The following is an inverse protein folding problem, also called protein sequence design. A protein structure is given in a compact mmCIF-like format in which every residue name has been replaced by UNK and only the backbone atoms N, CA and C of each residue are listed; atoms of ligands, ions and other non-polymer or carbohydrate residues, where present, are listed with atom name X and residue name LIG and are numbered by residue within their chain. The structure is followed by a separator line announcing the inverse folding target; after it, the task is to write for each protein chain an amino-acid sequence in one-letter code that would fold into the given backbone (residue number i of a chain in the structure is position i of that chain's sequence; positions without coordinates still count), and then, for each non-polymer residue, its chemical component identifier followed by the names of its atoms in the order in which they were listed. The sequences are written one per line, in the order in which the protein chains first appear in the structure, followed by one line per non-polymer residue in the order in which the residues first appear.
data_IF_986665492272
#
_entry.id   IF_986665492272
#
_cell.length_a   1.000
_cell.length_b   1.000
_cell.length_c   1.000
_cell.angle_alpha   90.00
_cell.angle_beta   90.00
_cell.angle_gamma   90.00
#
_symmetry.space_group_name_H-M   'P 1'
#
loop_
_entity.id
_entity.type
_entity.pdbx_description
1 polymer ?
#
# COMPACT_ATOMS: atom_id res chain seq x y z
N UNK A 1 -21.23 -4.75 -3.15
CA UNK A 1 -21.24 -5.75 -1.23
C UNK A 1 -22.32 -5.43 -0.43
N UNK A 2 -23.41 -4.58 -1.09
CA UNK A 2 -24.35 -4.08 0.07
C UNK A 2 -24.10 -3.46 1.53
N UNK A 3 -22.66 -2.94 1.64
CA UNK A 3 -22.51 -2.29 2.69
C UNK A 3 -23.67 -1.30 2.29
N UNK A 4 -23.92 -0.88 4.12
CA UNK A 4 -24.18 0.71 3.94
C UNK A 4 -23.02 1.88 4.11
N UNK A 5 -23.44 2.66 3.91
CA UNK A 5 -22.60 4.21 3.74
C UNK A 5 -21.50 4.27 4.74
N UNK A 6 -22.60 3.72 5.84
CA UNK A 6 -21.77 4.02 7.23
C UNK A 6 -20.79 3.31 7.31
N UNK A 7 -21.02 2.04 7.15
CA UNK A 7 -19.97 0.56 7.38
C UNK A 7 -18.63 0.78 6.29
N UNK A 8 -18.82 1.79 4.99
CA UNK A 8 -18.26 1.81 3.88
C UNK A 8 -17.12 3.35 5.01
N UNK A 9 -17.67 3.89 5.26
CA UNK A 9 -16.85 4.78 5.96
C UNK A 9 -16.09 4.57 7.15
N UNK A 10 -16.89 3.75 7.37
CA UNK A 10 -15.87 3.06 9.12
C UNK A 10 -14.74 2.50 8.62
N UNK A 11 -14.99 1.42 7.25
CA UNK A 11 -13.70 0.76 6.92
C UNK A 11 -12.61 1.84 6.74
N UNK A 12 -13.03 3.11 5.39
CA UNK A 12 -12.05 3.75 5.64
C UNK A 12 -11.38 4.70 6.00
N UNK A 13 -12.12 5.24 7.38
CA UNK A 13 -11.39 5.59 8.38
C UNK A 13 -10.55 4.30 8.98
N UNK A 14 -10.81 2.93 9.41
CA UNK A 14 -10.02 2.33 9.90
C UNK A 14 -8.43 1.66 9.42
N UNK A 15 -8.65 1.79 7.68
CA UNK A 15 -7.97 1.70 6.86
C UNK A 15 -6.64 3.02 6.87
N UNK A 16 -7.48 3.76 6.77
CA UNK A 16 -6.47 5.95 6.79
C UNK A 16 -5.37 5.56 7.86
N UNK A 17 -5.95 5.43 9.54
CA UNK A 17 -5.85 5.14 10.86
C UNK A 17 -4.25 4.45 11.01
N UNK A 18 -5.03 2.94 10.17
CA UNK A 18 -4.00 1.69 10.95
C UNK A 18 -3.38 2.07 9.45
N UNK A 19 -3.36 2.51 8.27
CA UNK A 19 -2.00 2.75 7.77
C UNK A 19 -1.13 3.90 8.14
N UNK A 20 -1.44 5.04 8.67
CA UNK A 20 -0.57 6.20 9.36
C UNK A 20 -0.07 5.68 10.63
N UNK A 21 -0.64 4.69 11.10
CA UNK A 21 0.20 3.90 12.47
C UNK A 21 1.32 3.13 11.49
N UNK A 22 0.75 2.59 10.51
CA UNK A 22 1.83 1.36 9.76
C UNK A 22 3.09 2.28 9.13
N UNK A 23 3.03 3.52 8.42
CA UNK A 23 3.97 4.62 7.98
C UNK A 23 5.10 4.60 9.25
N UNK A 24 4.26 4.95 10.81
CA UNK A 24 5.58 5.67 11.32
C UNK A 24 6.18 3.93 11.99
N UNK A 25 5.52 2.97 12.15
CA UNK A 25 6.28 1.61 12.32
C UNK A 25 7.51 1.10 11.26
N UNK A 26 6.88 1.14 9.85
CA UNK A 26 7.35 0.71 9.05
C UNK A 26 9.18 1.46 8.94
N UNK A 27 8.98 2.80 9.34
CA UNK A 27 10.37 3.71 9.17
C UNK A 27 10.77 2.65 10.59
N UNK A 28 10.49 2.74 11.70
CA UNK A 28 11.51 2.09 12.32
C UNK A 28 12.21 0.66 12.41
N UNK A 29 11.12 -0.29 11.65
CA UNK A 29 11.53 -1.71 11.32
C UNK A 29 12.36 -1.61 9.91
N UNK A 30 12.39 -0.51 9.05
CA UNK A 30 13.06 -0.46 8.39
C UNK A 30 14.20 0.00 8.54
N UNK A 31 14.47 0.69 10.09
CA UNK A 31 16.19 1.01 10.04
C UNK A 31 16.56 -0.14 11.32
N UNK A 32 15.66 -0.96 11.55
CA UNK A 32 16.29 -2.05 12.26
C UNK A 32 16.54 -3.34 11.64
N UNK A 33 15.86 -3.55 10.49
CA UNK A 33 15.41 -4.89 9.36
C UNK A 33 16.18 -4.64 7.95
N UNK A 34 16.20 -3.76 7.42
CA UNK A 34 16.82 -2.97 6.37
C UNK A 34 15.19 -2.61 5.83
N UNK A 35 15.78 -2.27 4.74
CA UNK A 35 14.47 -1.00 3.98
C UNK A 35 13.82 -2.40 2.89
N UNK A 36 15.10 -3.13 2.74
CA UNK A 36 14.40 -4.23 1.12
C UNK A 36 13.36 -5.27 2.43
N UNK A 37 13.64 -5.92 3.71
CA UNK A 37 13.14 -7.02 4.13
C UNK A 37 12.00 -6.21 4.41
N UNK A 38 11.41 -4.99 5.00
CA UNK A 38 10.55 -4.37 5.66
C UNK A 38 9.42 -4.63 4.20
N UNK A 39 10.06 -3.99 2.75
CA UNK A 39 9.00 -3.74 1.92
C UNK A 39 8.60 -5.32 1.65
N UNK A 40 9.62 -6.21 1.46
CA UNK A 40 8.70 -7.32 0.82
C UNK A 40 8.27 -7.94 2.15
N UNK A 41 8.02 -7.88 3.32
CA UNK A 41 7.33 -8.18 4.16
C UNK A 41 5.72 -7.46 4.27
N UNK A 42 5.80 -6.56 3.69
CA UNK A 42 4.60 -5.24 3.69
C UNK A 42 3.67 -6.11 2.44
N UNK A 43 4.47 -6.50 1.21
CA UNK A 43 3.34 -6.89 0.28
C UNK A 43 3.80 -8.35 0.96
N UNK A 44 3.99 -9.51 0.93
CA UNK A 44 3.64 -10.31 1.36
C UNK A 44 2.84 -10.41 2.33
N UNK A 45 2.57 -9.49 3.59
CA UNK A 45 2.07 -9.73 4.65
C UNK A 45 0.92 -9.20 4.39
N UNK A 46 1.14 -7.91 3.65
CA UNK A 46 -0.81 -7.04 3.00
C UNK A 46 -1.83 -7.90 2.54
N UNK A 47 -1.09 -8.98 1.29
CA UNK A 47 -1.83 -10.01 0.38
C UNK A 47 -3.14 -10.64 0.85
N UNK A 48 -2.61 -11.32 1.95
CA UNK A 48 -3.73 -12.57 2.68
C UNK A 48 -4.87 -11.67 3.26
N UNK A 49 -4.28 -10.32 4.04
CA UNK A 49 -5.30 -9.55 4.57
C UNK A 49 -6.30 -8.97 3.72
N UNK A 50 -5.65 -8.05 2.22
CA UNK A 50 -6.42 -7.89 1.71
C UNK A 50 -7.07 -8.60 0.82
N UNK A 51 -6.27 -9.66 0.19
CA UNK A 51 -7.51 -11.11 -0.32
C UNK A 51 -8.79 -11.59 0.20
N UNK A 52 -8.31 -11.64 1.29
CA UNK A 52 -9.32 -12.30 2.80
C UNK A 52 -10.83 -11.45 2.42
N UNK A 53 -9.97 -9.86 2.42
CA UNK A 53 -11.38 -8.71 2.59
C UNK A 53 -12.41 -9.04 1.86
N UNK A 54 -11.52 -9.31 0.42
CA UNK A 54 -12.36 -9.33 -1.05
C UNK A 54 -13.48 -11.23 -0.89
N UNK A 55 -12.95 -11.73 0.17
CA UNK A 55 -13.90 -12.84 0.60
C UNK A 55 -14.22 -13.06 1.61
N UNK A 56 -14.56 -12.08 3.15
CA UNK A 56 -15.31 -12.19 3.86
C UNK A 56 -16.71 -10.72 3.38
N UNK A 57 -17.89 -11.90 3.68
CA UNK A 57 -19.28 -10.77 3.32
C UNK A 57 -19.60 -10.18 4.79
N UNK A 58 -19.22 -10.41 6.03
CA UNK A 58 -19.56 -9.68 7.19
C UNK A 58 -18.51 -8.78 7.20
N UNK A 59 -19.77 -7.39 7.78
CA UNK A 59 -18.72 -5.72 7.46
C UNK A 59 -17.63 -6.04 8.62
N UNK A 60 -18.05 -6.22 9.91
CA UNK A 60 -16.90 -6.21 11.32
C UNK A 60 -15.68 -6.73 11.23
N UNK A 61 -15.67 -8.33 10.38
CA UNK A 61 -14.34 -8.87 9.99
C UNK A 61 -13.86 -8.28 8.82
N UNK A 62 -14.19 -7.79 7.88
CA UNK A 62 -14.10 -7.28 6.51
C UNK A 62 -13.20 -5.69 6.95
N UNK A 63 -13.86 -5.21 7.74
CA UNK A 63 -12.77 -3.71 7.95
C UNK A 63 -11.84 -4.17 9.41
N UNK A 64 -11.95 -5.15 9.98
CA UNK A 64 -10.69 -5.48 10.58
C UNK A 64 -9.31 -5.62 9.58
N UNK A 65 -9.62 -6.85 8.67
CA UNK A 65 -9.15 -7.22 7.33
C UNK A 65 -8.40 -6.53 6.66
N UNK A 66 -9.23 -5.60 6.53
CA UNK A 66 -9.28 -4.03 5.59
C UNK A 66 -7.64 -3.41 6.25
N UNK A 67 -8.03 -3.13 7.68
CA UNK A 67 -7.13 -1.92 8.52
C UNK A 67 -5.68 -2.59 8.61
N UNK A 68 -5.92 -4.54 8.65
CA UNK A 68 -4.41 -4.79 9.10
C UNK A 68 -3.80 -4.87 7.60
N UNK A 69 -4.27 -4.87 6.70
CA UNK A 69 -4.11 -4.88 5.29
C UNK A 69 -2.96 -4.00 5.07
N UNK A 70 -3.96 -2.79 5.08
CA UNK A 70 -3.43 -1.43 4.90
C UNK A 70 -2.56 -0.70 5.62
N UNK A 71 -2.48 -1.11 7.56
CA UNK A 71 -1.42 -0.96 8.33
C UNK A 71 -0.35 -1.83 7.76
N UNK A 72 0.05 -3.08 7.37
CA UNK A 72 1.35 -3.61 6.45
C UNK A 72 1.54 -3.10 5.50
N UNK A 73 0.62 -3.00 4.49
CA UNK A 73 0.90 -2.27 3.42
C UNK A 73 1.86 -0.80 3.24
N UNK A 74 1.49 -0.33 4.13
CA UNK A 74 1.71 1.57 4.40
C UNK A 74 2.86 1.46 4.63
N UNK A 75 3.56 0.37 5.67
CA UNK A 75 4.88 0.53 6.22
C UNK A 75 6.11 0.99 4.41
N UNK A 76 5.46 0.69 3.29
CA UNK A 76 6.29 1.18 1.79
C UNK A 76 6.27 2.43 1.46
N UNK A 77 5.34 3.11 1.65
CA UNK A 77 5.83 4.51 1.79
C UNK A 77 6.66 5.37 2.33
N UNK A 78 6.84 5.30 3.35
CA UNK A 78 7.90 6.19 4.05
C UNK A 78 8.77 5.33 4.22
N UNK A 79 9.03 4.25 3.73
CA UNK A 79 10.61 2.72 3.77
C UNK A 79 11.31 3.34 2.56
N UNK A 80 10.31 3.67 1.23
CA UNK A 80 10.82 4.26 0.05
C UNK A 80 11.38 5.46 -0.08
N UNK A 81 10.99 6.53 0.14
CA UNK A 81 11.16 7.53 0.37
C UNK A 81 12.29 8.11 1.15
N UNK A 82 12.47 7.53 2.47
CA UNK A 82 13.64 7.24 3.50
C UNK A 82 14.84 6.81 2.54
N UNK A 83 14.92 5.44 1.50
CA UNK A 83 15.63 4.71 0.74
C UNK A 83 16.09 6.01 0.15
N UNK A 84 15.20 6.68 -0.76
CA UNK A 84 15.51 7.48 -1.93
C UNK A 84 16.76 8.63 -1.14
N UNK A 85 15.91 9.44 -0.05
CA UNK A 85 16.62 10.57 0.62
C UNK A 85 17.71 9.93 0.84
N UNK A 86 18.37 8.64 1.28
CA UNK A 86 19.32 8.18 1.59
C UNK A 86 20.51 7.73 0.52
N UNK A 87 19.90 7.98 -1.05
CA UNK A 87 20.57 7.46 -2.14
C UNK A 87 21.08 9.35 -2.83
N UNK A 88 20.14 10.03 -2.34
CA UNK A 88 20.38 11.61 -2.80
C UNK A 88 20.24 12.38 -1.68
N UNK A 89 21.26 12.10 -0.40
CA UNK A 89 21.19 13.34 0.45
C UNK A 89 20.82 14.60 0.45
N UNK A 90 21.80 15.44 -0.61
CA UNK A 90 21.80 16.40 -0.85
C UNK A 90 20.72 17.23 -1.42
N UNK A 91 19.80 16.50 -1.79
CA UNK A 91 18.58 16.83 -2.55
C UNK A 91 17.42 15.93 -2.37
N UNK A 92 17.17 15.38 -1.13
CA UNK A 92 16.48 15.21 -0.34
C UNK A 92 14.87 15.24 -0.60
N UNK A 93 14.20 17.22 -0.51
CA UNK A 93 13.71 17.86 -0.20
C UNK A 93 12.85 17.28 -1.74
N UNK A 94 13.88 17.43 -2.55
CA UNK A 94 13.31 17.43 -4.27
C UNK A 94 13.42 15.84 -4.43
N UNK A 95 13.84 14.84 -4.28
CA UNK A 95 14.02 13.79 -4.46
C UNK A 95 12.71 13.12 -3.54
N UNK A 96 12.00 13.45 -2.52
CA UNK A 96 10.87 13.00 -1.96
C UNK A 96 9.90 13.79 -2.79
N UNK A 97 10.25 15.13 -3.43
CA UNK A 97 8.56 15.84 -4.36
C UNK A 97 8.44 14.97 -5.12
N UNK A 98 9.29 15.03 -5.99
CA UNK A 98 9.42 13.92 -7.25
C UNK A 98 9.01 12.50 -7.25
N UNK A 99 8.75 11.48 -6.02
CA UNK A 99 8.49 10.74 -5.58
C UNK A 99 6.98 10.44 -5.49
N UNK A 100 6.87 11.47 -4.43
CA UNK A 100 5.50 11.82 -4.00
C UNK A 100 4.78 12.39 -5.28
N UNK A 101 4.82 13.29 -6.08
CA UNK A 101 4.33 13.89 -6.77
C UNK A 101 4.18 12.96 -7.98
N UNK A 102 5.13 12.05 -8.43
CA UNK A 102 4.96 11.33 -9.69
C UNK A 102 3.46 9.84 -9.13
N UNK A 103 4.36 9.52 -7.91
CA UNK A 103 3.43 8.42 -7.55
C UNK A 103 2.14 8.15 -7.08
N UNK A 104 2.08 9.71 -6.81
CA UNK A 104 0.34 10.27 -6.46
C UNK A 104 -0.39 11.18 -7.71
N UNK A 105 0.27 11.69 -8.19
CA UNK A 105 0.22 12.13 -9.65
C UNK A 105 -0.25 11.36 -10.85
N UNK A 106 0.51 10.19 -11.37
CA UNK A 106 0.52 9.22 -12.20
C UNK A 106 -1.08 8.30 -11.17
N UNK A 107 -1.17 8.04 -10.00
CA UNK A 107 -2.35 7.30 -9.49
C UNK A 107 -3.47 8.57 -9.58
N UNK A 108 -3.85 9.60 -9.53
CA UNK A 108 -4.48 10.76 -9.73
C UNK A 108 -4.63 10.37 -11.34
N UNK A 109 -4.14 10.84 -11.75
CA UNK A 109 -4.27 11.06 -13.41
C UNK A 109 -4.60 10.13 -14.50
N UNK A 110 -3.90 9.15 -14.51
CA UNK A 110 -3.99 7.53 -14.64
C UNK A 110 -5.02 6.44 -14.19
N UNK A 111 -4.46 5.73 -12.92
CA UNK A 111 -4.84 5.11 -12.51
C UNK A 111 -6.47 4.78 -12.40
N UNK A 112 -6.51 6.18 -11.39
CA UNK A 112 -8.12 5.97 -10.96
C UNK A 112 -9.24 6.37 -11.77
N UNK A 113 -9.13 7.09 -12.77
CA UNK A 113 -9.64 7.26 -14.10
C UNK A 113 -9.89 5.41 -14.99
N UNK A 114 -8.19 5.06 -15.08
CA UNK A 114 -8.57 3.65 -15.52
C UNK A 114 -9.16 2.51 -14.67
N UNK A 115 -8.81 2.52 -13.73
CA UNK A 115 -9.76 1.76 -12.50
C UNK A 115 -11.54 1.86 -12.58
N UNK A 116 -11.79 3.41 -12.72
CA UNK A 116 -13.25 3.80 -12.62
C UNK A 116 -14.09 3.04 -14.16
N UNK A 117 -12.85 3.32 -15.49
CA UNK A 117 -13.66 2.45 -16.22
C UNK A 117 -13.48 1.26 -16.30
N UNK A 118 -12.52 0.76 -15.71
CA UNK A 118 -12.64 -0.83 -15.78
C UNK A 118 -13.73 -1.34 -14.89
N UNK A 119 -13.94 -0.48 -13.78
CA UNK A 119 -15.26 -0.80 -12.94
C UNK A 119 -16.52 -0.76 -13.63
N UNK A 120 -16.72 0.15 -14.53
CA UNK A 120 -18.03 0.02 -15.26
C UNK A 120 -18.47 -1.36 -16.25
N UNK A 121 -17.27 -1.37 -16.33
CA UNK A 121 -17.25 -3.03 -17.41
C UNK A 121 -17.58 -4.19 -16.74
N UNK A 122 -16.95 -4.48 -15.86
CA UNK A 122 -16.28 -5.56 -14.84
C UNK A 122 -16.70 -5.93 -13.64
N UNK A 123 -16.79 -4.79 -13.17
CA UNK A 123 -17.43 -4.94 -11.64
C UNK A 123 -16.28 -4.31 -10.81
N UNK A 124 -16.53 -3.17 -10.34
CA UNK A 124 -15.43 -2.27 -8.79
C UNK A 124 -15.16 -3.47 -7.74
N UNK A 125 -16.09 -4.59 -7.54
CA UNK A 125 -15.27 -5.50 -6.41
C UNK A 125 -14.44 -6.60 -7.30
N UNK A 126 -13.98 -6.68 -8.86
CA UNK A 126 -13.16 -7.69 -9.30
C UNK A 126 -12.22 -6.76 -9.72
N UNK A 127 -12.08 -5.75 -10.26
CA UNK A 127 -11.35 -4.13 -10.52
C UNK A 127 -10.54 -4.42 -9.08
N UNK A 128 -11.21 -4.12 -7.71
CA UNK A 128 -10.20 -4.34 -6.90
C UNK A 128 -9.70 -5.16 -6.23
N UNK A 129 -10.11 -6.51 -6.23
CA UNK A 129 -9.66 -7.66 -6.08
C UNK A 129 -8.42 -7.98 -7.44
N UNK A 130 -8.30 -7.96 -8.45
CA UNK A 130 -6.86 -7.16 -8.88
C UNK A 130 -6.22 -7.06 -8.83
N UNK A 131 -6.60 -5.60 -7.78
CA UNK A 131 -5.56 -4.95 -7.72
C UNK A 131 -4.51 -5.39 -6.56
N UNK A 132 -5.13 -6.52 -5.59
CA UNK A 132 -4.17 -6.94 -4.92
C UNK A 132 -3.35 -8.40 -5.61
N UNK A 133 -3.76 -8.52 -6.50
CA UNK A 133 -2.67 -9.06 -7.19
C UNK A 133 -1.23 -8.60 -7.81
N UNK A 134 -1.66 -7.32 -7.86
CA UNK A 134 -0.79 -5.83 -8.19
C UNK A 134 0.83 -6.78 -6.98
N UNK A 135 0.34 -6.41 -5.67
CA UNK A 135 1.23 -6.94 -4.80
C UNK A 135 2.40 -7.90 -5.08
N UNK A 136 2.19 -8.76 -5.96
CA UNK A 136 2.90 -10.00 -6.64
C UNK A 136 4.26 -9.00 -7.23
N UNK A 137 3.79 -9.01 -8.40
CA UNK A 137 4.96 -8.62 -9.52
C UNK A 137 5.80 -7.39 -8.52
N UNK A 138 4.91 -6.70 -7.74
CA UNK A 138 5.41 -5.40 -7.05
C UNK A 138 6.67 -6.11 -5.87
N UNK A 139 6.55 -7.39 -4.84
CA UNK A 139 7.16 -8.06 -4.62
C UNK A 139 7.88 -8.95 -5.05
N UNK A 140 8.31 -9.26 -6.13
CA UNK A 140 8.94 -9.94 -7.36
C UNK A 140 10.07 -9.00 -7.86
N UNK A 141 9.50 -7.71 -8.21
CA UNK A 141 10.49 -6.86 -8.14
C UNK A 141 11.39 -6.01 -7.10
N UNK A 142 10.75 -5.98 -5.66
CA UNK A 142 11.14 -5.61 -4.59
C UNK A 142 12.48 -6.52 -4.63
N UNK A 143 12.65 -7.96 -4.77
CA UNK A 143 13.64 -9.02 -4.79
C UNK A 143 14.92 -9.07 -5.68
N UNK A 144 14.99 -7.91 -6.14
CA UNK A 144 15.99 -7.56 -7.49
C UNK A 144 16.70 -5.98 -6.98
N UNK A 145 15.88 -5.67 -6.16
CA UNK A 145 16.75 -4.38 -5.14
C UNK A 145 18.19 -5.19 -4.20
N UNK A 146 18.73 -4.42 -4.33
CA UNK A 146 20.65 -5.04 -3.47
C UNK A 146 20.39 -5.32 -2.26
N UNK A 147 20.74 -6.13 -0.91
CA UNK A 147 20.69 -6.13 0.30
C UNK A 147 21.74 -5.26 0.60
N UNK A 148 21.24 -3.65 1.52
CA UNK A 148 21.73 -2.78 1.82
C UNK A 148 21.46 -1.50 1.40
N UNK A 149 20.62 -1.54 0.26
CA UNK A 149 19.47 -0.16 -0.06
C UNK A 149 19.24 0.52 0.86
N UNK A 150 19.93 1.59 1.51
CA UNK A 150 19.49 2.72 2.69
C UNK A 150 20.17 2.04 4.07
N UNK A 151 20.51 1.82 4.19
CA UNK A 151 21.15 0.86 5.34
C UNK A 151 22.78 1.73 5.53
#
# INVERSE_FOLDING_TARGET
RGFSVREAAYGATAYLTAGALGGFLGGHLSDRFGARRVILWSFAGSMPFLGAFFLVANPLPSILLLAAGGFILLFTIPVNVVVAQKLVPTQAGTVSALLMGFAWGGAGLVFLPLVGWAAEHVGLHAVMFSLVGLSLPAWLLTRRLPEGIGS
#
